data_IF_699648088796
#
_entry.id   IF_699648088796
#
_cell.length_a   1.000
_cell.length_b   1.000
_cell.length_c   1.000
_cell.angle_alpha   90.00
_cell.angle_beta   90.00
_cell.angle_gamma   90.00
#
_symmetry.space_group_name_H-M   'P 1'
#
loop_
_entity.id
_entity.type
_entity.pdbx_description
1 polymer ?
#
# COMPACT_ATOMS: atom_id res chain seq x y z
N UNK A 1 -12.35 -1.07 -8.28
CA UNK A 1 -11.81 -0.64 -9.30
C UNK A 1 -10.10 -0.17 -8.91
N UNK A 2 -8.97 -0.59 -9.82
CA UNK A 2 -7.48 0.17 -9.46
C UNK A 2 -7.94 1.57 -8.43
N UNK A 3 -8.80 2.43 -8.81
CA UNK A 3 -8.99 4.15 -8.79
C UNK A 3 -9.78 3.86 -7.07
N UNK A 4 -10.47 2.72 -6.65
CA UNK A 4 -11.07 2.65 -5.50
C UNK A 4 -9.79 1.87 -4.76
N UNK A 5 -9.19 1.01 -5.00
CA UNK A 5 -8.48 0.87 -4.35
C UNK A 5 -7.12 1.59 -3.70
N UNK A 6 -6.82 2.34 -5.00
CA UNK A 6 -5.55 3.31 -4.92
C UNK A 6 -6.53 4.42 -3.35
N UNK A 7 -7.63 4.80 -3.97
CA UNK A 7 -8.48 5.63 -2.96
C UNK A 7 -8.32 5.22 -0.87
N UNK A 8 -9.05 4.21 -1.05
CA UNK A 8 -9.04 3.51 0.23
C UNK A 8 -7.52 3.36 0.84
N UNK A 9 -6.70 2.68 0.34
CA UNK A 9 -5.32 3.02 0.34
C UNK A 9 -4.40 3.89 0.96
N UNK A 10 -4.75 5.25 0.43
CA UNK A 10 -4.43 6.37 0.90
C UNK A 10 -5.19 6.73 2.34
N UNK A 11 -6.13 6.54 2.60
CA UNK A 11 -6.74 6.81 3.68
C UNK A 11 -5.31 6.18 4.88
N UNK A 12 -3.92 5.31 5.00
CA UNK A 12 -3.68 5.01 5.90
C UNK A 12 -2.43 5.98 5.90
N UNK A 13 -1.73 6.68 4.82
CA UNK A 13 -0.57 7.54 4.76
C UNK A 13 -1.33 8.66 5.08
N UNK A 14 -2.77 9.07 5.09
CA UNK A 14 -3.23 10.49 5.22
C UNK A 14 -4.20 10.24 6.84
N UNK A 15 -3.75 9.89 8.13
CA UNK A 15 -4.18 10.10 9.15
C UNK A 15 -5.03 9.24 9.83
N UNK A 16 -5.42 8.16 8.47
CA UNK A 16 -7.00 7.41 8.73
C UNK A 16 -7.89 8.24 7.99
N UNK A 17 -7.74 9.27 7.12
CA UNK A 17 -8.88 10.29 6.57
C UNK A 17 -9.00 10.04 4.91
N UNK A 18 -9.97 8.96 4.83
CA UNK A 18 -10.55 8.96 3.81
C UNK A 18 -10.63 10.14 2.50
N UNK A 19 -10.08 10.35 1.45
CA UNK A 19 -10.14 11.34 0.45
C UNK A 19 -10.77 10.46 -0.86
N UNK A 20 -12.31 10.79 -0.81
CA UNK A 20 -12.49 10.70 -2.49
C UNK A 20 -12.00 11.03 -3.65
N UNK A 21 -11.01 10.16 -4.22
CA UNK A 21 -9.78 11.04 -6.02
C UNK A 21 -11.05 11.73 -6.49
N UNK A 22 -10.36 12.78 -6.83
CA UNK A 22 -10.85 13.32 -8.41
C UNK A 22 -10.39 13.34 -9.46
N UNK A 23 -10.86 13.60 -10.46
CA UNK A 23 -9.58 13.98 -11.80
C UNK A 23 -10.03 15.69 -12.06
N UNK A 24 -11.11 16.36 -11.53
CA UNK A 24 -11.33 17.24 -12.36
C UNK A 24 -11.30 18.35 -10.77
N UNK A 25 -10.93 19.51 -10.94
CA UNK A 25 -11.04 20.56 -9.49
C UNK A 25 -11.58 21.97 -9.75
N UNK A 26 -11.49 22.28 -11.31
CA UNK A 26 -12.12 22.89 -11.77
C UNK A 26 -12.78 23.53 -13.34
N UNK A 27 -13.53 23.85 -13.54
CA UNK A 27 -14.21 23.60 -15.06
C UNK A 27 -14.52 25.67 -15.07
N UNK A 28 -13.61 26.01 -15.96
CA UNK A 28 -12.97 27.40 -16.17
C UNK A 28 -13.96 28.00 -18.10
N UNK A 29 -14.61 29.15 -18.43
CA UNK A 29 -15.19 29.46 -19.39
C UNK A 29 -13.42 30.05 -20.41
N UNK A 30 -13.66 30.16 -21.45
CA UNK A 30 -12.76 31.33 -22.19
C UNK A 30 -12.29 32.32 -22.03
N UNK A 31 -13.16 33.05 -20.88
CA UNK A 31 -12.61 34.20 -20.09
C UNK A 31 -11.82 34.14 -18.72
N UNK A 32 -11.67 32.71 -18.56
CA UNK A 32 -11.25 32.39 -17.08
C UNK A 32 -12.01 32.37 -15.77
N UNK A 33 -13.89 32.53 -16.22
CA UNK A 33 -14.52 32.55 -14.91
C UNK A 33 -14.84 31.49 -15.09
N UNK A 34 -14.71 30.79 -13.10
CA UNK A 34 -15.17 29.52 -13.01
C UNK A 34 -16.37 29.38 -12.81
N UNK A 35 -16.45 28.30 -13.63
CA UNK A 35 -18.23 27.67 -13.91
C UNK A 35 -18.56 26.58 -12.89
N UNK A 36 -17.66 26.19 -12.25
CA UNK A 36 -17.35 24.98 -11.24
C UNK A 36 -16.49 24.45 -10.66
N UNK A 37 -16.16 23.90 -9.13
CA UNK A 37 -15.09 23.62 -8.17
C UNK A 37 -15.57 22.22 -7.51
N UNK A 38 -14.70 21.59 -7.77
CA UNK A 38 -14.61 20.29 -7.27
C UNK A 38 -14.26 19.77 -6.18
N UNK A 39 -14.03 19.70 -4.84
CA UNK A 39 -13.46 19.03 -3.72
C UNK A 39 -13.73 17.85 -3.49
N UNK A 40 -13.03 17.43 -2.83
CA UNK A 40 -12.87 15.86 -2.44
C UNK A 40 -13.11 15.97 -0.94
N UNK A 41 -14.54 15.10 -0.60
CA UNK A 41 -14.96 14.89 0.40
C UNK A 41 -14.07 14.29 1.73
N UNK A 42 -13.69 14.61 2.70
CA UNK A 42 -13.13 13.77 3.69
C UNK A 42 -13.93 12.70 4.28
N UNK A 43 -13.48 12.04 4.79
CA UNK A 43 -14.07 10.89 5.77
C UNK A 43 -13.61 10.74 6.84
N UNK A 44 -13.25 10.46 7.63
CA UNK A 44 -12.62 9.97 9.14
C UNK A 44 -13.06 8.21 8.79
N UNK A 45 -12.34 7.62 8.23
CA UNK A 45 -12.76 6.16 8.63
C UNK A 45 -11.71 5.23 9.65
N UNK A 46 -10.44 5.63 10.09
CA UNK A 46 -9.74 4.89 10.98
C UNK A 46 -9.43 5.82 11.92
N UNK A 47 -9.15 5.99 13.14
CA UNK A 47 -8.29 6.71 13.92
C UNK A 47 -6.95 6.50 13.36
N UNK A 48 -6.12 7.66 13.86
CA UNK A 48 -4.53 7.85 13.33
C UNK A 48 -3.93 6.99 13.74
N UNK A 49 -3.69 6.42 15.21
CA UNK A 49 -2.88 4.95 15.74
C UNK A 49 -3.31 3.89 15.12
N UNK A 50 -4.45 3.49 14.34
CA UNK A 50 -4.43 2.23 13.83
C UNK A 50 -4.06 2.39 12.26
N UNK A 51 -3.83 3.73 11.71
CA UNK A 51 -4.03 3.95 10.48
C UNK A 51 -1.90 4.20 10.60
N UNK A 52 -1.63 4.33 11.66
CA UNK A 52 -0.25 4.19 11.83
C UNK A 52 0.51 3.23 11.84
N UNK A 53 -0.16 1.73 12.66
CA UNK A 53 -0.06 0.73 12.72
C UNK A 53 -0.47 -0.16 11.44
N UNK A 54 -1.34 0.03 10.58
CA UNK A 54 -1.44 -0.58 9.77
C UNK A 54 0.05 -0.32 8.38
N UNK A 55 0.08 1.09 8.59
CA UNK A 55 1.77 1.45 7.45
C UNK A 55 2.79 0.87 8.28
N UNK A 56 2.99 0.48 9.31
CA UNK A 56 4.44 -0.30 10.00
C UNK A 56 3.78 -1.58 9.32
N UNK A 57 2.60 -2.06 9.34
CA UNK A 57 2.83 -3.79 9.06
C UNK A 57 3.08 -3.63 7.20
N UNK A 58 2.49 -2.72 6.61
CA UNK A 58 2.98 -2.69 5.13
C UNK A 58 4.34 -2.68 4.76
N UNK A 59 5.14 -1.59 5.74
CA UNK A 59 6.31 -1.82 6.47
C UNK A 59 7.39 -2.85 5.93
N UNK A 60 7.17 -3.34 6.94
CA UNK A 60 7.29 -5.13 6.88
C UNK A 60 7.24 -5.68 5.87
N UNK A 61 6.06 -5.59 5.10
CA UNK A 61 5.99 -6.36 3.72
C UNK A 61 7.04 -6.18 2.42
N UNK A 62 7.37 -4.54 2.70
CA UNK A 62 8.58 -4.33 1.63
C UNK A 62 9.92 -4.20 2.26
N UNK A 63 10.39 -4.27 3.48
CA UNK A 63 11.68 -4.64 4.24
C UNK A 63 12.20 -6.05 4.35
N UNK A 64 10.98 -7.12 4.70
CA UNK A 64 11.07 -8.34 4.88
C UNK A 64 10.62 -9.58 4.12
N UNK A 65 9.30 -8.79 3.65
CA UNK A 65 8.07 -9.80 3.04
C UNK A 65 7.91 -9.59 1.49
N UNK A 66 6.95 -10.04 0.86
CA UNK A 66 6.85 -9.92 -0.39
C UNK A 66 7.16 -8.78 -1.38
N UNK A 67 7.84 -7.90 -0.66
CA UNK A 67 7.81 -6.71 -1.61
C UNK A 67 9.42 -6.49 -1.28
N UNK A 68 10.16 -6.91 -0.83
CA UNK A 68 11.46 -6.83 -0.41
C UNK A 68 12.74 -6.77 -1.61
N UNK A 69 12.44 -7.30 -3.05
CA UNK A 69 12.44 -6.82 -4.16
C UNK A 69 12.34 -5.23 -4.47
N UNK A 70 11.59 -4.76 -4.02
CA UNK A 70 12.01 -3.47 -3.85
C UNK A 70 13.29 -2.57 -3.18
N UNK A 71 13.86 -3.61 -1.84
CA UNK A 71 15.26 -3.11 -1.27
C UNK A 71 16.47 -3.79 -2.11
N UNK A 72 16.06 -4.85 -2.47
CA UNK A 72 18.11 -5.60 -3.03
C UNK A 72 17.47 -5.18 -4.61
N UNK A 73 16.39 -5.68 -4.82
CA UNK A 73 16.52 -5.33 -7.14
C UNK A 73 16.99 -4.03 -7.28
N UNK A 74 15.29 -3.29 -6.93
CA UNK A 74 15.62 -1.77 -6.94
C UNK A 74 15.86 -0.82 -6.36
N UNK A 75 16.65 -1.17 -4.97
CA UNK A 75 17.48 -0.52 -4.71
C UNK A 75 17.32 0.71 -4.21
N UNK A 76 15.66 0.64 -3.46
CA UNK A 76 15.14 1.85 -2.40
C UNK A 76 15.51 1.44 -1.53
N UNK A 77 16.13 2.87 -0.59
CA UNK A 77 16.25 2.95 0.45
C UNK A 77 15.32 3.75 1.34
N UNK A 78 14.82 4.56 0.97
CA UNK A 78 13.59 5.46 1.46
C UNK A 78 12.67 4.11 2.44
N UNK A 79 11.71 4.79 3.17
CA UNK A 79 10.64 4.09 3.77
C UNK A 79 9.28 4.12 2.45
N UNK A 80 9.12 3.04 2.27
CA UNK A 80 8.05 2.68 1.96
C UNK A 80 6.95 1.60 2.23
N UNK A 81 5.79 1.64 2.14
CA UNK A 81 4.65 0.73 2.81
C UNK A 81 4.32 0.37 1.49
N UNK A 82 4.01 -1.34 1.53
CA UNK A 82 3.29 -1.71 0.34
C UNK A 82 2.59 -3.07 0.79
N UNK A 83 1.89 -3.40 -0.05
CA UNK A 83 1.26 -4.94 -0.28
C UNK A 83 0.96 -5.35 -1.63
N UNK A 84 1.69 -6.82 -1.40
CA UNK A 84 1.25 -7.74 -2.69
C UNK A 84 0.02 -8.43 -3.12
N UNK A 85 -0.79 -8.40 -3.79
CA UNK A 85 -2.02 -8.99 -4.08
C UNK A 85 -1.69 -10.14 -5.34
N UNK A 86 -2.71 -11.48 -5.55
CA UNK A 86 -2.18 -12.25 -6.21
C UNK A 86 -3.70 -13.08 -6.26
N UNK A 87 -4.28 -13.17 -7.60
CA UNK A 87 -5.94 -13.79 -7.24
C UNK A 87 -5.42 -15.38 -7.84
N UNK A 88 -6.47 -15.72 -7.67
CA UNK A 88 -6.94 -17.55 -8.15
C UNK A 88 -5.97 -18.15 -9.47
N UNK A 89 -5.73 -18.97 -9.35
CA UNK A 89 -5.22 -18.91 -11.12
C UNK A 89 -3.48 -18.61 -11.43
N UNK A 90 -3.01 -17.71 -10.88
CA UNK A 90 -2.15 -16.41 -11.20
C UNK A 90 -2.97 -15.23 -12.11
N UNK A 91 -4.38 -15.08 -12.25
CA UNK A 91 -4.71 -14.73 -13.21
C UNK A 91 -4.33 -13.14 -13.02
N UNK A 92 -4.54 -12.74 -11.88
CA UNK A 92 -4.25 -11.05 -11.65
C UNK A 92 -3.19 -10.62 -10.59
N UNK A 93 -2.05 -9.69 -10.84
CA UNK A 93 -1.01 -9.57 -10.11
C UNK A 93 -1.18 -7.88 -9.71
N UNK A 94 -1.46 -7.69 -8.32
CA UNK A 94 -1.53 -6.34 -7.56
C UNK A 94 -0.25 -6.06 -7.14
N UNK A 95 -0.01 -5.03 -7.02
CA UNK A 95 0.91 -4.27 -5.75
C UNK A 95 0.61 -2.79 -5.54
N UNK A 96 0.41 -2.12 -4.33
CA UNK A 96 -0.29 -1.27 -3.97
C UNK A 96 0.98 -0.60 -3.27
N UNK A 97 1.36 0.66 -3.41
CA UNK A 97 2.82 0.83 -2.95
C UNK A 97 2.18 2.29 -2.55
N UNK A 98 3.17 2.79 -1.55
CA UNK A 98 2.62 3.86 -0.74
C UNK A 98 4.04 4.61 -0.13
N UNK A 99 4.10 5.70 -0.20
CA UNK A 99 4.84 6.87 0.57
C UNK A 99 3.95 7.99 1.23
N UNK A 100 4.54 8.72 1.51
CA UNK A 100 3.96 9.83 2.43
C UNK A 100 3.28 10.79 2.14
N UNK A 101 3.99 11.05 0.54
CA UNK A 101 3.16 11.97 -0.51
C UNK A 101 2.09 11.37 -1.87
N UNK A 102 3.02 10.36 -2.04
CA UNK A 102 2.14 9.29 -2.84
C UNK A 102 1.69 8.18 -2.70
N UNK A 103 0.52 7.73 -3.32
CA UNK A 103 0.15 5.93 -3.32
C UNK A 103 -0.21 5.95 -4.88
N UNK A 104 0.32 4.87 -5.12
CA UNK A 104 0.17 3.88 -6.32
C UNK A 104 -0.41 2.67 -6.32
N UNK A 105 -1.35 1.97 -7.10
CA UNK A 105 -1.68 0.79 -6.97
C UNK A 105 -1.37 0.26 -8.50
N UNK A 106 -0.66 -0.67 -8.55
CA UNK A 106 -0.70 -1.46 -10.20
C UNK A 106 -1.40 -2.55 -10.17
N UNK A 107 -2.18 -2.90 -11.31
CA UNK A 107 -2.51 -4.09 -11.28
C UNK A 107 -2.38 -4.44 -13.21
N UNK A 108 -1.83 -5.43 -13.10
CA UNK A 108 -1.38 -6.23 -14.59
C UNK A 108 -2.36 -7.89 -14.22
N UNK A 109 -3.48 -7.60 -15.40
CA UNK A 109 -3.51 -8.95 -15.53
C UNK A 109 -4.55 -9.13 -17.04
N UNK A 110 -5.60 -9.80 -17.30
CA UNK A 110 -6.24 -9.56 -19.28
C UNK A 110 -7.34 -9.54 -19.19
N UNK A 111 -7.89 -9.07 -19.52
CA UNK A 111 -9.61 -9.20 -19.88
C UNK A 111 -9.91 -10.00 -19.70
N UNK A 112 -9.93 -11.10 -20.00
CA UNK A 112 -10.53 -12.27 -20.86
C UNK A 112 -9.84 -12.99 -18.63
N UNK A 113 -10.57 -13.45 -18.29
CA UNK A 113 -10.35 -14.09 -16.65
C UNK A 113 -9.83 -15.05 -16.64
N UNK A 114 -9.62 -16.25 -18.07
CA UNK A 114 -9.40 -17.80 -18.42
C UNK A 114 -7.32 -17.65 -18.68
N UNK A 115 -7.39 -16.35 -18.83
CA UNK A 115 -5.48 -15.95 -19.23
C UNK A 115 -4.88 -15.88 -17.65
N UNK A 116 -4.42 -16.81 -17.30
CA UNK A 116 -3.50 -16.95 -16.66
C UNK A 116 -1.88 -16.87 -16.78
N UNK A 117 -1.07 -16.53 -15.86
CA UNK A 117 0.08 -17.15 -15.90
C UNK A 117 0.26 -18.57 -15.49
N UNK A 118 1.52 -19.35 -16.12
CA UNK A 118 1.90 -20.85 -15.62
C UNK A 118 1.75 -21.18 -14.18
N UNK A 119 2.46 -20.17 -13.60
CA UNK A 119 2.53 -20.46 -12.05
C UNK A 119 2.63 -18.95 -11.28
N UNK A 120 2.47 -19.48 -10.38
CA UNK A 120 2.43 -18.37 -8.84
C UNK A 120 3.91 -17.48 -8.80
N UNK A 121 5.44 -18.68 -9.26
CA UNK A 121 6.60 -18.00 -9.75
C UNK A 121 6.23 -17.04 -10.35
N UNK A 122 5.65 -16.93 -11.98
CA UNK A 122 5.51 -16.07 -12.75
C UNK A 122 4.54 -15.00 -12.39
N UNK A 123 3.50 -15.10 -11.96
CA UNK A 123 2.24 -14.65 -11.52
C UNK A 123 1.82 -14.08 -10.17
N UNK A 124 3.07 -13.86 -9.51
CA UNK A 124 2.64 -13.36 -8.07
C UNK A 124 2.75 -11.90 -8.09
N UNK A 125 2.06 -10.56 -7.63
CA UNK A 125 2.12 -9.52 -7.82
C UNK A 125 3.33 -8.81 -7.67
N UNK A 126 4.29 -9.65 -6.78
CA UNK A 126 5.65 -9.29 -6.19
C UNK A 126 6.62 -9.42 -7.83
N UNK A 127 6.25 -10.14 -8.83
CA UNK A 127 6.96 -10.34 -10.38
C UNK A 127 5.94 -9.86 -11.40
N UNK A 128 4.81 -9.40 -11.40
CA UNK A 128 4.10 -8.88 -12.47
C UNK A 128 4.17 -7.18 -12.01
N UNK A 129 3.36 -6.73 -11.12
CA UNK A 129 2.71 -5.58 -10.78
C UNK A 129 3.58 -4.60 -9.98
N UNK A 130 4.91 -4.90 -9.11
CA UNK A 130 5.60 -4.44 -8.37
C UNK A 130 6.81 -4.11 -8.82
N UNK A 131 7.67 -4.35 -10.34
CA UNK A 131 8.23 -4.11 -11.30
C UNK A 131 8.11 -2.61 -11.82
N UNK A 132 6.87 -3.10 -12.12
CA UNK A 132 5.65 -1.83 -13.05
C UNK A 132 5.76 0.01 -11.99
N UNK A 133 5.59 -0.49 -10.77
CA UNK A 133 5.36 0.50 -9.98
C UNK A 133 6.79 1.01 -9.50
N UNK A 134 7.74 0.43 -9.38
CA UNK A 134 9.56 0.23 -8.88
C UNK A 134 10.15 0.97 -10.17
N UNK A 135 9.57 0.71 -11.28
CA UNK A 135 10.60 1.42 -12.35
C UNK A 135 9.62 3.13 -12.50
N UNK A 136 8.10 3.02 -12.06
CA UNK A 136 7.64 4.60 -12.10
C UNK A 136 7.92 5.11 -11.18
N UNK A 137 7.86 4.68 -10.03
CA UNK A 137 8.79 5.38 -8.76
C UNK A 137 9.96 6.04 -9.11
N UNK A 138 11.38 5.52 -9.60
CA UNK A 138 12.31 5.75 -10.02
C UNK A 138 12.00 7.20 -10.59
N UNK A 139 10.96 7.33 -11.72
CA UNK A 139 11.38 8.20 -12.74
C UNK A 139 10.68 8.98 -11.98
N UNK A 140 9.80 8.95 -10.96
CA UNK A 140 9.16 10.17 -9.91
C UNK A 140 10.27 10.55 -8.73
N UNK A 141 11.03 10.25 -8.35
CA UNK A 141 12.02 10.76 -8.01
C UNK A 141 13.47 11.31 -8.62
N UNK A 142 13.33 11.03 -9.73
CA UNK A 142 14.43 11.51 -10.41
C UNK A 142 14.13 12.76 -11.30
N UNK A 143 12.05 12.84 -11.19
CA UNK A 143 12.20 14.52 -11.46
C UNK A 143 11.63 15.40 -10.05
N UNK A 144 12.92 16.23 -10.15
CA UNK A 144 12.94 17.24 -9.08
C UNK A 144 11.82 18.38 -8.96
N UNK A 145 10.91 18.42 -9.89
CA UNK A 145 9.95 19.28 -10.19
C UNK A 145 8.49 18.85 -9.59
N UNK A 146 8.75 17.51 -9.35
CA UNK A 146 7.48 17.08 -8.51
C UNK A 146 7.59 17.02 -6.96
N UNK A 147 8.56 17.49 -6.50
CA UNK A 147 8.71 17.75 -5.07
C UNK A 147 8.29 16.96 -3.94
N UNK A 148 8.55 15.25 -4.51
CA UNK A 148 8.06 14.44 -3.92
C UNK A 148 9.37 14.19 -2.51
N UNK A 149 8.55 13.57 -1.76
CA UNK A 149 9.34 13.20 -0.25
C UNK A 149 10.24 11.64 -0.56
N UNK A 150 11.29 11.75 -0.02
CA UNK A 150 11.68 10.43 0.47
C UNK A 150 12.14 10.20 1.80
N UNK A 151 11.32 11.08 2.36
CA UNK A 151 11.12 10.44 3.85
C UNK A 151 10.59 9.72 4.55
N UNK A 152 10.13 9.44 5.79
CA UNK A 152 9.51 8.46 6.57
C UNK A 152 7.64 9.24 6.76
N UNK A 153 6.86 8.00 6.67
CA UNK A 153 5.46 8.41 7.28
C UNK A 153 5.30 8.96 8.90
N UNK A 154 4.39 9.88 8.55
CA UNK A 154 4.34 10.65 10.36
C UNK A 154 3.81 9.96 11.02
N UNK A 155 4.54 10.10 12.23
CA UNK A 155 4.26 9.16 13.14
C UNK A 155 3.35 10.22 14.55
N UNK A 156 2.35 9.14 14.77
CA UNK A 156 1.04 10.48 15.55
C UNK A 156 1.92 9.90 17.47
N UNK A 157 1.93 11.14 17.77
CA UNK A 157 2.05 11.06 19.40
C UNK A 157 1.55 9.86 20.19
N UNK A 158 0.32 9.26 20.02
CA UNK A 158 -0.10 8.34 20.30
C UNK A 158 0.41 6.82 20.57
N UNK A 159 1.58 6.83 19.37
CA UNK A 159 1.72 5.14 19.09
C UNK A 159 3.08 5.13 19.78
N UNK A 160 3.08 4.49 21.00
CA UNK A 160 4.46 4.05 21.50
C UNK A 160 5.63 2.99 20.54
N UNK A 161 7.16 2.75 21.76
CA UNK A 161 7.75 2.11 20.78
C UNK A 161 7.07 0.73 20.68
N UNK A 162 6.46 0.14 22.11
CA UNK A 162 6.27 -0.94 22.38
C UNK A 162 4.84 -1.51 21.30
N UNK A 163 4.32 -0.67 21.10
CA UNK A 163 3.04 -0.64 19.91
C UNK A 163 3.64 -1.53 18.54
N UNK A 164 4.68 -1.45 18.10
CA UNK A 164 5.57 -1.95 16.91
C UNK A 164 6.60 -3.08 17.35
N UNK A 165 6.87 -2.84 18.14
CA UNK A 165 8.15 -3.72 18.68
C UNK A 165 7.42 -4.90 19.54
N UNK A 166 7.47 -6.32 18.74
CA UNK A 166 6.88 -7.59 19.43
C UNK A 166 8.23 -8.16 20.19
N UNK A 167 9.20 -7.70 20.39
CA UNK A 167 10.21 -8.07 20.91
C UNK A 167 10.36 -8.08 22.04
N UNK A 168 9.48 -7.31 22.89
CA UNK A 168 9.11 -6.72 24.56
C UNK A 168 8.41 -7.94 24.84
N UNK A 169 7.31 -8.79 24.27
CA UNK A 169 6.46 -9.86 24.78
C UNK A 169 6.98 -11.12 24.78
N UNK A 170 8.33 -11.50 24.43
CA UNK A 170 8.84 -12.85 24.68
C UNK A 170 9.08 -13.53 26.07
N UNK A 171 9.07 -12.69 27.16
CA UNK A 171 9.49 -13.19 28.24
C UNK A 171 8.08 -12.76 29.41
N UNK A 172 7.30 -14.54 29.34
CA UNK A 172 6.02 -14.35 29.59
C UNK A 172 4.98 -15.42 29.86
N UNK A 173 4.98 -16.09 29.06
CA UNK A 173 3.77 -17.34 29.07
C UNK A 173 4.18 -18.79 28.60
N UNK A 174 4.18 -19.57 29.06
CA UNK A 174 5.03 -21.03 29.59
C UNK A 174 3.62 -21.69 28.80
N UNK A 175 3.10 -21.33 27.96
CA UNK A 175 1.66 -23.15 27.32
C UNK A 175 1.84 -24.06 27.31
N UNK A 176 1.52 -24.84 28.85
CA UNK A 176 1.26 -25.79 28.97
C UNK A 176 0.54 -26.66 27.84
N UNK A 177 0.81 -27.75 27.50
CA UNK A 177 0.19 -28.56 26.16
C UNK A 177 -1.44 -28.76 26.61
N UNK A 178 -1.78 -28.59 25.39
CA UNK A 178 -3.91 -28.57 25.05
C UNK A 178 -3.32 -29.83 24.51
N UNK A 179 -4.03 -31.20 24.83
CA UNK A 179 -4.10 -32.31 24.19
C UNK A 179 -5.49 -31.79 23.20
N UNK A 180 -5.01 -32.57 21.94
CA UNK A 180 -5.64 -32.48 21.05
C UNK A 180 -6.49 -33.97 20.54
N UNK A 181 -7.86 -33.55 21.43
CA UNK A 181 -8.79 -34.69 21.23
C UNK A 181 -9.43 -34.93 19.48
N UNK A 182 -8.82 -36.34 19.11
CA UNK A 182 -9.92 -36.60 17.42
C UNK A 182 -11.45 -35.95 17.53
N UNK A 183 -11.82 -35.11 16.44
CA UNK A 183 -12.86 -35.17 16.22
C UNK A 183 -13.24 -35.45 14.77
N UNK A 184 -12.95 -36.65 14.49
CA UNK A 184 -13.39 -37.17 13.21
C UNK A 184 -15.03 -36.60 12.21
N UNK A 185 -14.69 -36.49 10.97
CA UNK A 185 -15.61 -36.58 10.09
C UNK A 185 -14.61 -36.73 8.70
#
# INVERSE_FOLDING_TARGET
>A
SVYEMVGATATYPNGGVYQKPIFITRIEDKNGNILETFKSKPTDALDERTSYLMLSLMKGVVESGTGIRLRYKYKFTNPIAGKTGTTDNNSDGWFMGLTPDLVSGVWVGAEDRSVHFRSTHLGQGANMALPIWAIYMKKIYADSTLNISQGDFERPASVKDEDINCDSEAEGDTITHIEVDEFGF
#
